data_IF_147107332879
#
_entry.id   IF_147107332879
#
_cell.length_a   1.000
_cell.length_b   1.000
_cell.length_c   1.000
_cell.angle_alpha   90.00
_cell.angle_beta   90.00
_cell.angle_gamma   90.00
#
_symmetry.space_group_name_H-M   'P 1'
#
loop_
_entity.id
_entity.type
_entity.pdbx_description
1 polymer ?
#
# COMPACT_ATOMS: atom_id res chain seq x y z
N UNK A 1 -25.60 37.64 -28.94
CA UNK A 1 -25.28 36.06 -29.82
C UNK A 1 -23.51 36.07 -29.40
N UNK A 2 -23.17 37.21 -30.10
CA UNK A 2 -21.65 37.26 -29.97
C UNK A 2 -21.33 36.87 -28.42
N UNK A 3 -21.88 37.88 -27.48
CA UNK A 3 -21.04 37.49 -25.99
C UNK A 3 -20.99 35.97 -25.45
N UNK A 4 -22.39 35.33 -25.92
CA UNK A 4 -22.42 33.78 -25.66
C UNK A 4 -21.79 33.06 -26.34
N UNK A 5 -20.82 33.43 -27.44
CA UNK A 5 -20.23 32.67 -28.41
C UNK A 5 -18.85 32.45 -27.42
N UNK A 6 -18.24 33.78 -27.63
CA UNK A 6 -17.44 34.16 -26.53
C UNK A 6 -17.17 33.11 -25.27
N UNK A 7 -17.85 33.52 -23.96
CA UNK A 7 -18.29 32.32 -23.43
C UNK A 7 -18.47 31.06 -23.63
N UNK A 8 -19.10 30.42 -24.55
CA UNK A 8 -18.91 29.04 -25.09
C UNK A 8 -17.38 28.25 -25.09
N UNK A 9 -16.54 29.60 -26.30
CA UNK A 9 -14.96 29.13 -26.76
C UNK A 9 -14.32 29.41 -25.56
N UNK A 10 -14.19 30.24 -24.43
CA UNK A 10 -13.38 30.50 -23.06
C UNK A 10 -13.88 28.95 -22.43
N UNK A 11 -14.59 28.43 -22.35
CA UNK A 11 -14.92 27.15 -21.12
C UNK A 11 -14.42 25.94 -22.01
N UNK A 12 -14.47 26.27 -23.27
CA UNK A 12 -14.06 25.14 -24.51
C UNK A 12 -12.41 24.86 -24.34
N UNK A 13 -12.01 26.18 -24.21
CA UNK A 13 -10.29 26.26 -24.36
C UNK A 13 -10.01 25.83 -22.71
N UNK A 14 -10.97 26.18 -21.90
CA UNK A 14 -10.52 25.60 -20.22
C UNK A 14 -10.51 24.18 -20.16
N UNK A 15 -11.50 23.75 -20.73
CA UNK A 15 -11.67 22.28 -20.65
C UNK A 15 -10.86 21.40 -21.55
N UNK A 16 -10.04 21.89 -22.45
CA UNK A 16 -8.95 21.54 -23.11
C UNK A 16 -7.25 22.05 -22.37
N UNK A 17 -7.09 22.73 -21.62
CA UNK A 17 -6.12 22.94 -20.89
C UNK A 17 -6.28 21.90 -19.43
N UNK A 18 -7.45 21.43 -19.29
CA UNK A 18 -7.43 20.45 -18.31
C UNK A 18 -6.98 18.97 -18.83
N UNK A 19 -7.06 18.54 -20.08
CA UNK A 19 -6.70 17.71 -20.25
C UNK A 19 -5.37 16.91 -20.66
N UNK A 20 -4.25 17.75 -20.19
CA UNK A 20 -3.24 17.59 -20.29
C UNK A 20 -2.35 16.79 -18.94
N UNK A 21 -3.29 15.48 -19.15
CA UNK A 21 -2.05 14.31 -18.22
C UNK A 21 -1.43 14.17 -19.28
N UNK A 22 0.03 13.97 -18.91
CA UNK A 22 1.47 13.37 -19.19
C UNK A 22 0.54 11.97 -19.23
N UNK A 23 1.82 10.74 -19.58
CA UNK A 23 1.37 9.72 -20.01
C UNK A 23 1.38 8.83 -18.64
N UNK A 24 3.00 9.18 -18.03
CA UNK A 24 3.18 8.81 -16.54
C UNK A 24 2.27 8.96 -15.59
N UNK A 25 1.64 10.07 -15.60
CA UNK A 25 0.42 10.17 -14.65
C UNK A 25 -1.02 9.28 -15.29
N UNK A 26 -1.50 9.25 -16.23
CA UNK A 26 -2.00 8.27 -16.70
C UNK A 26 -1.77 6.88 -16.43
N UNK A 27 -0.68 6.30 -16.38
CA UNK A 27 -0.30 5.26 -16.11
C UNK A 27 -0.43 5.10 -14.62
N UNK A 28 0.17 5.94 -14.15
CA UNK A 28 0.37 5.83 -12.22
C UNK A 28 -1.30 5.68 -12.10
N UNK A 29 -2.09 6.63 -12.27
CA UNK A 29 -3.40 6.09 -11.82
C UNK A 29 -3.83 4.80 -12.45
N UNK A 30 -3.96 4.27 -13.62
CA UNK A 30 -4.07 3.10 -14.04
C UNK A 30 -3.60 1.77 -13.17
N UNK A 31 -2.56 2.07 -13.09
CA UNK A 31 -1.83 1.08 -12.17
C UNK A 31 -2.03 0.99 -10.63
N UNK A 32 -2.56 2.16 -9.93
CA UNK A 32 -2.78 2.35 -8.67
C UNK A 32 -4.75 1.53 -8.46
N UNK A 33 -5.25 1.89 -9.68
CA UNK A 33 -6.68 1.41 -9.67
C UNK A 33 -6.53 -0.32 -9.80
N UNK A 34 -5.71 -0.68 -10.43
CA UNK A 34 -5.31 -1.86 -11.28
C UNK A 34 -5.40 -2.53 -9.75
N UNK A 35 -4.78 -2.26 -8.84
CA UNK A 35 -4.23 -2.85 -8.16
C UNK A 35 -4.98 -2.59 -7.18
N UNK A 36 -5.35 -1.69 -6.40
CA UNK A 36 -6.54 -1.59 -5.56
C UNK A 36 -7.66 -2.26 -6.02
N UNK A 37 -8.16 -3.03 -7.36
CA UNK A 37 -8.61 -4.11 -7.52
C UNK A 37 -8.21 -5.58 -7.29
N UNK A 38 -7.08 -5.80 -6.74
CA UNK A 38 -5.76 -6.69 -6.55
C UNK A 38 -5.93 -7.43 -7.87
N UNK A 39 -5.38 -6.75 -9.00
CA UNK A 39 -5.32 -7.38 -10.27
C UNK A 39 -3.76 -7.44 -10.49
N UNK A 40 -2.86 -6.72 -9.60
CA UNK A 40 -1.64 -6.70 -9.60
C UNK A 40 -0.69 -7.18 -8.35
N UNK A 41 0.35 -8.16 -8.64
CA UNK A 41 1.24 -8.37 -7.72
C UNK A 41 2.30 -7.38 -7.31
N UNK A 42 2.49 -6.81 -6.04
CA UNK A 42 3.32 -6.17 -5.24
C UNK A 42 4.03 -6.88 -4.52
N UNK A 43 5.24 -6.74 -4.28
CA UNK A 43 6.21 -6.69 -3.23
C UNK A 43 6.32 -5.36 -2.40
N UNK A 44 5.95 -5.45 -1.44
CA UNK A 44 5.67 -4.72 -0.50
C UNK A 44 7.06 -4.61 0.75
N UNK A 45 8.38 -4.20 0.32
CA UNK A 45 9.60 -4.45 1.68
C UNK A 45 10.30 -3.17 2.56
N UNK A 46 9.79 -3.57 3.56
CA UNK A 46 10.17 -2.96 4.81
C UNK A 46 11.62 -2.99 4.95
N UNK A 47 12.17 -2.04 5.22
CA UNK A 47 13.82 -1.90 5.87
C UNK A 47 13.96 -0.88 6.64
N UNK A 48 14.95 -0.48 8.17
CA UNK A 48 15.22 0.03 8.55
C UNK A 48 15.89 1.03 7.79
N UNK A 49 15.49 2.43 7.82
CA UNK A 49 16.38 3.17 7.28
C UNK A 49 17.72 4.06 8.04
N UNK A 50 17.92 3.70 9.51
CA UNK A 50 19.29 3.48 10.24
C UNK A 50 20.19 2.48 9.51
N UNK A 51 19.85 1.13 9.97
CA UNK A 51 20.57 0.23 9.41
C UNK A 51 20.84 -0.53 8.55
N UNK A 52 19.63 -0.14 7.27
CA UNK A 52 19.35 -1.00 5.89
C UNK A 52 19.53 -2.27 6.05
N UNK A 53 19.03 -2.84 7.04
CA UNK A 53 17.80 -4.29 7.07
C UNK A 53 16.85 -4.45 7.02
N UNK A 54 16.75 -4.96 6.19
CA UNK A 54 15.10 -5.30 5.81
C UNK A 54 15.08 -6.20 7.16
N UNK A 55 13.11 -5.78 7.30
CA UNK A 55 12.28 -6.20 8.83
C UNK A 55 11.85 -6.83 8.16
N UNK A 56 10.66 -6.55 6.95
CA UNK A 56 9.62 -7.42 6.68
C UNK A 56 9.25 -7.04 4.94
N UNK A 57 9.35 -8.33 4.71
CA UNK A 57 8.69 -8.13 2.94
C UNK A 57 7.25 -8.95 2.68
N UNK A 58 6.40 -7.88 2.47
CA UNK A 58 4.76 -8.80 1.60
C UNK A 58 5.05 -8.87 0.50
N UNK A 59 4.29 -10.30 -0.42
CA UNK A 59 4.05 -10.11 -1.50
C UNK A 59 2.90 -11.00 -2.17
N UNK A 60 1.84 -10.11 -2.99
CA UNK A 60 1.17 -10.42 -3.57
C UNK A 60 0.14 -9.96 -3.99
N UNK A 61 -1.24 -10.12 -3.96
CA UNK A 61 -2.20 -8.87 -4.57
C UNK A 61 -2.69 -8.03 -3.38
N UNK A 62 -1.54 -7.15 -3.29
CA UNK A 62 -2.10 -5.88 -1.99
C UNK A 62 -2.22 -5.04 -2.69
N UNK A 63 -3.49 -3.67 -1.87
CA UNK A 63 -4.20 -2.53 -2.16
C UNK A 63 -2.95 -2.00 -1.00
N UNK A 64 -2.91 -0.31 -0.84
CA UNK A 64 -2.81 0.79 0.11
C UNK A 64 -3.96 1.05 0.75
N UNK A 65 -4.35 1.10 1.66
CA UNK A 65 -5.82 1.68 2.83
C UNK A 65 -5.71 3.14 2.18
N UNK A 66 -6.64 3.66 2.04
CA UNK A 66 -7.38 5.12 2.09
C UNK A 66 -6.76 5.50 3.34
N UNK A 67 -6.70 4.95 4.87
CA UNK A 67 -6.79 5.78 5.46
C UNK A 67 -5.25 6.11 6.00
N UNK A 68 -4.39 5.59 5.38
CA UNK A 68 -3.07 5.67 5.14
C UNK A 68 -2.07 7.33 5.06
N UNK A 69 -1.60 7.42 6.06
CA UNK A 69 -0.83 8.82 6.30
C UNK A 69 0.68 8.76 6.54
N UNK A 70 1.42 9.78 6.29
CA UNK A 70 2.84 10.23 6.48
C UNK A 70 3.69 8.98 7.66
N UNK A 71 2.69 8.75 8.67
CA UNK A 71 3.35 8.10 9.41
C UNK A 71 2.27 6.57 9.84
N UNK A 72 1.80 6.32 9.09
CA UNK A 72 0.53 5.31 9.50
C UNK A 72 0.21 4.67 7.89
N UNK A 73 0.91 3.33 7.56
CA UNK A 73 0.89 2.80 6.40
C UNK A 73 -0.18 1.38 6.60
N UNK A 74 -0.92 1.07 5.82
CA UNK A 74 -2.48 0.36 5.96
C UNK A 74 -2.15 -0.54 4.73
N UNK A 75 -1.83 -1.79 4.44
CA UNK A 75 -2.09 -2.72 3.39
C UNK A 75 -2.87 -3.44 3.56
N UNK A 76 -3.56 -3.73 2.61
CA UNK A 76 -4.75 -5.19 2.37
C UNK A 76 -4.37 -6.00 1.18
N UNK A 77 -4.30 -7.27 2.20
CA UNK A 77 -3.58 -8.15 0.54
C UNK A 77 -4.57 -9.26 0.39
N UNK A 78 -5.08 -9.31 -1.00
CA UNK A 78 -6.06 -10.49 -1.50
C UNK A 78 -5.37 -11.78 -1.03
N UNK A 79 -5.23 -12.92 -0.19
CA UNK A 79 -4.52 -13.67 0.21
C UNK A 79 -5.63 -15.33 -0.68
N UNK A 80 -6.75 -15.04 -0.88
CA UNK A 80 -7.88 -16.00 -1.68
C UNK A 80 -9.16 -15.33 -2.27
N UNK A 81 -9.84 -16.50 -2.64
CA UNK A 81 -11.39 -15.72 -3.71
C UNK A 81 -11.98 -14.63 -2.81
N UNK A 82 -12.16 -14.61 -1.75
CA UNK A 82 -12.81 -13.69 -0.51
C UNK A 82 -11.96 -13.34 0.63
N UNK A 83 -10.64 -13.23 0.73
CA UNK A 83 -10.20 -13.51 1.98
C UNK A 83 -8.52 -12.74 1.75
N UNK A 84 -9.03 -12.17 2.76
CA UNK A 84 -7.93 -10.57 3.19
C UNK A 84 -7.31 -10.60 3.98
N UNK A 85 -5.95 -9.75 4.31
CA UNK A 85 -5.14 -9.89 5.19
C UNK A 85 -4.82 -8.16 5.45
N UNK A 86 -5.44 -7.42 6.86
CA UNK A 86 -4.35 -6.14 6.63
C UNK A 86 -3.21 -6.08 7.53
N UNK A 87 -2.51 -5.42 7.30
CA UNK A 87 -1.26 -5.23 7.67
C UNK A 87 -1.41 -3.78 7.86
N UNK A 88 -0.50 -3.34 9.67
CA UNK A 88 -0.63 -1.71 10.17
C UNK A 88 1.07 -1.60 10.32
N UNK A 89 1.52 -0.73 9.89
CA UNK A 89 2.88 -0.19 10.06
C UNK A 89 2.53 1.04 10.78
N UNK A 90 3.49 1.64 11.75
CA UNK A 90 3.18 2.46 12.31
C UNK A 90 5.26 3.18 11.69
N UNK A 91 5.40 4.27 10.79
CA UNK A 91 6.21 5.21 10.29
C UNK A 91 6.93 5.98 11.75
N UNK A 92 7.79 6.06 12.35
CA UNK A 92 8.85 7.06 13.24
C UNK A 92 10.19 6.81 13.01
N UNK A 93 10.81 7.60 13.21
CA UNK A 93 12.02 7.53 12.30
C UNK A 93 13.19 6.96 13.65
N UNK A 94 12.45 6.11 14.61
CA UNK A 94 13.45 4.80 15.73
C UNK A 94 12.62 3.97 16.23
N UNK A 95 10.98 4.11 16.23
CA UNK A 95 10.57 2.91 16.15
C UNK A 95 9.27 2.20 15.07
N UNK A 96 9.65 1.22 14.86
CA UNK A 96 8.96 0.81 13.59
C UNK A 96 7.86 -0.53 14.26
N UNK A 97 6.51 -0.17 14.61
CA UNK A 97 6.03 -1.21 14.76
C UNK A 97 4.82 -1.79 13.79
N UNK A 98 5.18 -3.03 13.72
CA UNK A 98 4.20 -3.83 12.77
C UNK A 98 3.18 -4.71 13.08
N UNK A 99 2.30 -4.80 13.18
CA UNK A 99 0.68 -5.36 13.43
C UNK A 99 -0.21 -5.98 12.14
N UNK A 100 0.34 -7.13 12.44
CA UNK A 100 0.28 -8.28 11.52
C UNK A 100 -1.13 -8.86 11.30
N UNK A 101 -2.24 -8.78 10.60
CA UNK A 101 -2.91 -9.61 10.55
C UNK A 101 -2.60 -11.66 10.56
N UNK A 102 -2.19 -11.84 11.30
CA UNK A 102 -1.63 -13.51 11.18
C UNK A 102 -2.58 -14.33 10.44
N UNK A 103 -3.98 -14.23 10.56
CA UNK A 103 -5.35 -15.08 9.92
C UNK A 103 -5.76 -14.68 9.40
N UNK A 104 -6.42 -14.86 7.77
CA UNK A 104 -7.23 -13.97 7.25
C UNK A 104 -8.44 -14.08 7.94
N UNK A 105 -8.79 -13.64 8.96
CA UNK A 105 -9.91 -13.93 10.00
C UNK A 105 -11.39 -14.05 9.09
N UNK A 106 -11.99 -14.75 8.50
CA UNK A 106 -13.18 -15.27 8.98
C UNK A 106 -12.91 -16.58 10.36
N UNK A 107 -13.53 -16.07 11.71
CA UNK A 107 -13.19 -16.92 12.91
C UNK A 107 -12.91 -18.47 12.39
N UNK A 108 -12.29 -18.62 12.56
CA UNK A 108 -11.05 -20.32 11.91
C UNK A 108 -10.80 -20.54 10.90
N UNK A 109 -9.62 -21.45 10.43
CA UNK A 109 -8.29 -21.63 10.91
C UNK A 109 -7.56 -22.24 10.14
N UNK A 110 -6.44 -22.30 10.07
CA UNK A 110 -5.30 -23.23 9.15
C UNK A 110 -4.29 -22.74 8.61
N UNK A 111 -3.22 -22.92 9.16
CA UNK A 111 -1.39 -22.56 8.58
C UNK A 111 -1.10 -22.21 7.68
N UNK A 112 -0.37 -21.03 7.88
CA UNK A 112 0.22 -19.82 7.01
C UNK A 112 1.77 -19.78 7.79
N UNK A 113 2.89 -19.83 6.99
CA UNK A 113 4.05 -19.34 7.17
C UNK A 113 4.86 -17.92 6.89
N UNK A 114 5.42 -17.17 8.04
CA UNK A 114 5.91 -15.75 8.47
C UNK A 114 7.17 -16.14 8.49
N UNK A 115 8.04 -15.62 7.78
CA UNK A 115 9.80 -15.54 8.13
C UNK A 115 10.04 -14.36 8.27
N UNK A 116 10.35 -14.30 9.38
CA UNK A 116 11.39 -13.57 10.23
C UNK A 116 12.37 -13.54 10.16
N UNK A 117 13.43 -12.58 9.86
CA UNK A 117 14.78 -12.92 10.05
C UNK A 117 14.75 -13.44 11.67
N UNK A 118 15.88 -14.43 11.78
CA UNK A 118 16.05 -15.10 13.14
C UNK A 118 16.51 -13.94 14.18
N UNK A 119 16.98 -12.48 13.90
CA UNK A 119 17.90 -12.39 14.84
C UNK A 119 17.02 -11.59 15.58
N UNK A 120 15.49 -11.26 15.44
CA UNK A 120 15.15 -9.91 15.83
C UNK A 120 13.77 -11.34 16.90
N UNK A 121 13.86 -11.90 16.72
CA UNK A 121 12.78 -13.52 17.91
C UNK A 121 13.76 -14.52 18.68
N UNK A 122 14.98 -13.94 19.10
CA UNK A 122 15.69 -14.48 20.38
C UNK A 122 16.15 -13.65 21.64
N UNK A 123 15.00 -14.38 22.47
CA UNK A 123 15.38 -13.74 23.06
C UNK A 123 16.27 -13.99 23.95
N UNK A 124 16.86 -13.14 24.91
CA UNK A 124 18.27 -12.84 25.77
C UNK A 124 18.13 -14.25 26.70
N UNK A 125 18.73 -15.30 26.68
CA UNK A 125 18.74 -16.41 27.37
C UNK A 125 19.95 -16.17 28.74
N UNK A 126 19.17 -15.01 29.27
CA UNK A 126 20.73 -14.81 30.85
C UNK A 126 20.67 -16.24 31.53
N UNK A 127 21.54 -16.82 31.64
CA UNK A 127 21.97 -18.22 32.19
C UNK A 127 23.12 -17.77 33.59
N UNK A 128 22.38 -17.92 34.44
CA UNK A 128 23.37 -17.43 35.65
C UNK A 128 23.90 -19.02 36.03
#
# INVERSE_FOLDING_TARGET
MTKLLAALGAVVIALVLSACSDDARVASQNLSKAADNFEINRRIVFYNGITGEYMLTIEGLCSRDNGSTSTKLAIVCKVGPNEYKKHFLGLSDNVTYFIEQLEPAKANVYHYAVTFKPSVIVPDITVR
#
